data_IF_021280250523
#
_entry.id   IF_021280250523
#
_cell.length_a   1.000
_cell.length_b   1.000
_cell.length_c   1.000
_cell.angle_alpha   90.00
_cell.angle_beta   90.00
_cell.angle_gamma   90.00
#
_symmetry.space_group_name_H-M   'P 1'
#
loop_
_entity.id
_entity.type
_entity.pdbx_description
1 polymer ?
#
# COMPACT_ATOMS: atom_id res chain seq x y z
N UNK A 1 -8.54 -17.59 -10.10
CA UNK A 1 -7.30 -18.57 -9.47
C UNK A 1 -7.73 -19.91 -8.43
N UNK A 2 -8.75 -19.80 -7.46
CA UNK A 2 -9.50 -20.63 -6.59
C UNK A 2 -9.93 -22.24 -7.06
N UNK A 3 -10.32 -22.44 -8.58
CA UNK A 3 -10.54 -23.02 -9.56
C UNK A 3 -9.15 -24.21 -9.78
N UNK A 4 -7.87 -23.86 -10.27
CA UNK A 4 -6.88 -24.44 -10.36
C UNK A 4 -6.50 -25.06 -9.04
N UNK A 5 -6.78 -24.35 -7.94
CA UNK A 5 -6.28 -25.20 -6.31
C UNK A 5 -7.02 -26.14 -6.48
N UNK A 6 -8.35 -26.29 -6.49
CA UNK A 6 -9.02 -27.17 -6.47
C UNK A 6 -8.75 -28.61 -7.26
N UNK A 7 -8.54 -28.53 -8.41
CA UNK A 7 -8.16 -29.30 -9.47
C UNK A 7 -6.69 -30.23 -8.92
N UNK A 8 -5.60 -29.45 -8.09
CA UNK A 8 -4.55 -29.99 -7.40
C UNK A 8 -4.87 -31.03 -6.34
N UNK A 9 -6.11 -30.53 -5.36
CA UNK A 9 -6.35 -31.44 -4.47
C UNK A 9 -7.00 -32.76 -4.87
N UNK A 10 -7.64 -32.61 -6.06
CA UNK A 10 -8.36 -33.99 -6.62
C UNK A 10 -7.66 -34.86 -7.01
N UNK A 11 -5.87 -34.62 -7.46
CA UNK A 11 -4.95 -35.42 -7.90
C UNK A 11 -4.60 -35.72 -6.96
N UNK A 12 -4.55 -35.48 -5.57
CA UNK A 12 -3.63 -36.37 -4.59
C UNK A 12 -4.65 -37.65 -3.96
N UNK A 13 -5.95 -37.43 -4.42
CA UNK A 13 -7.03 -38.41 -4.22
C UNK A 13 -6.51 -40.17 -5.31
N UNK A 14 -5.44 -40.19 -5.23
CA UNK A 14 -4.83 -41.54 -5.09
C UNK A 14 -5.38 -42.80 -4.81
N UNK A 15 -5.84 -43.79 -5.72
CA UNK A 15 -6.64 -44.45 -5.68
C UNK A 15 -6.08 -45.77 -4.37
N UNK A 16 -6.87 -46.23 -3.79
CA UNK A 16 -6.95 -47.32 -2.65
C UNK A 16 -6.29 -48.31 -3.12
N UNK A 17 -5.62 -48.69 -4.23
CA UNK A 17 -5.02 -50.05 -4.21
C UNK A 17 -4.49 -50.44 -2.99
N UNK A 18 -5.31 -51.60 -2.53
CA UNK A 18 -4.70 -52.45 -1.77
C UNK A 18 -4.43 -53.32 -2.11
N UNK A 19 -2.70 -53.21 -2.38
CA UNK A 19 -1.94 -54.40 -2.40
C UNK A 19 -0.99 -54.35 -1.27
N UNK A 20 -1.51 -56.05 -0.73
CA UNK A 20 -0.90 -56.47 0.81
C UNK A 20 0.27 -55.54 0.56
N UNK A 21 1.07 -54.41 1.22
CA UNK A 21 2.46 -53.81 1.89
C UNK A 21 2.99 -54.89 2.76
N UNK A 22 3.99 -55.77 2.37
CA UNK A 22 5.12 -55.96 3.32
C UNK A 22 5.30 -54.64 4.14
N UNK A 23 5.25 -54.58 5.17
CA UNK A 23 6.10 -53.49 5.56
C UNK A 23 7.48 -54.30 5.70
N UNK A 24 8.41 -53.89 4.82
CA UNK A 24 9.60 -53.72 4.69
C UNK A 24 10.17 -52.68 6.31
N UNK A 25 10.75 -52.95 7.11
CA UNK A 25 11.17 -51.74 8.05
C UNK A 25 11.66 -50.56 7.84
N UNK A 26 12.55 -50.51 6.30
CA UNK A 26 13.57 -49.47 5.76
C UNK A 26 12.77 -48.96 5.08
N UNK A 27 11.67 -49.32 4.63
CA UNK A 27 10.63 -48.54 3.36
C UNK A 27 9.88 -47.82 4.19
N UNK A 28 9.67 -47.89 5.52
CA UNK A 28 8.51 -47.15 6.44
C UNK A 28 9.07 -45.70 6.44
N UNK A 29 11.08 -45.49 6.53
CA UNK A 29 11.45 -44.45 7.20
C UNK A 29 11.86 -43.63 6.23
N UNK A 30 12.06 -44.09 4.84
CA UNK A 30 11.91 -43.11 3.80
C UNK A 30 10.90 -42.29 3.50
N UNK A 31 9.37 -42.87 3.76
CA UNK A 31 8.15 -42.34 3.34
C UNK A 31 8.15 -41.67 4.31
N UNK A 32 8.56 -41.50 5.60
CA UNK A 32 7.93 -40.81 7.05
C UNK A 32 9.35 -39.50 6.07
N UNK A 33 10.06 -39.52 6.06
CA UNK A 33 11.58 -39.11 5.92
C UNK A 33 11.19 -37.91 4.45
N UNK A 34 10.35 -38.50 3.12
CA UNK A 34 9.81 -37.67 1.99
C UNK A 34 8.34 -37.29 2.75
N UNK A 35 7.04 -37.48 3.20
CA UNK A 35 6.76 -36.74 3.94
C UNK A 35 6.68 -35.79 4.63
N UNK A 36 7.82 -35.92 5.76
CA UNK A 36 8.92 -34.27 5.90
C UNK A 36 9.39 -33.36 5.35
N UNK A 37 9.80 -33.78 4.37
CA UNK A 37 10.27 -32.68 3.31
C UNK A 37 9.16 -32.04 2.43
N UNK A 38 8.03 -32.89 2.25
CA UNK A 38 6.96 -31.93 1.36
C UNK A 38 6.17 -31.17 2.32
N UNK A 39 5.91 -31.69 3.58
CA UNK A 39 5.75 -30.40 4.63
C UNK A 39 6.12 -29.50 4.75
N UNK A 40 7.27 -29.42 4.98
CA UNK A 40 8.74 -28.36 5.48
C UNK A 40 8.43 -27.26 4.03
N UNK A 41 8.94 -27.83 2.69
CA UNK A 41 8.38 -27.13 1.68
C UNK A 41 7.09 -26.32 1.05
N UNK A 42 5.99 -27.01 1.68
CA UNK A 42 4.28 -26.77 1.51
C UNK A 42 4.23 -25.77 2.63
N UNK A 43 5.15 -25.50 3.84
CA UNK A 43 4.87 -24.89 5.04
C UNK A 43 5.59 -23.33 3.99
N UNK A 44 7.18 -23.37 3.56
CA UNK A 44 7.73 -22.76 3.37
C UNK A 44 6.88 -21.62 2.05
N UNK A 45 6.14 -22.56 1.21
CA UNK A 45 5.73 -21.43 0.47
C UNK A 45 4.15 -20.88 0.94
N UNK A 46 3.45 -21.77 2.18
CA UNK A 46 2.46 -20.51 2.79
C UNK A 46 2.97 -19.10 3.74
N UNK A 47 4.56 -19.37 3.97
CA UNK A 47 4.65 -18.52 4.38
C UNK A 47 5.10 -17.06 3.74
N UNK A 48 5.99 -17.70 1.96
CA UNK A 48 6.15 -16.62 1.41
C UNK A 48 4.59 -16.16 0.84
N UNK A 49 3.63 -16.87 0.92
CA UNK A 49 3.11 -16.20 0.17
C UNK A 49 1.64 -15.09 1.31
N UNK A 50 2.13 -15.93 2.53
CA UNK A 50 1.26 -14.53 3.88
C UNK A 50 2.19 -12.90 3.81
N UNK A 51 3.41 -13.31 3.61
CA UNK A 51 4.66 -12.20 3.50
C UNK A 51 3.94 -11.06 2.12
N UNK A 52 3.97 -11.86 1.24
CA UNK A 52 3.67 -11.18 -0.01
C UNK A 52 2.11 -10.36 0.23
N UNK A 53 0.77 -11.11 1.11
CA UNK A 53 -0.27 -10.70 1.20
C UNK A 53 -0.05 -9.67 2.29
N UNK A 54 0.74 -9.17 3.33
CA UNK A 54 0.87 -8.28 3.92
C UNK A 54 1.59 -7.07 3.27
N UNK A 55 2.56 -7.01 2.63
CA UNK A 55 2.72 -6.15 1.44
C UNK A 55 1.60 -5.60 0.87
N UNK A 56 1.24 -6.50 0.02
CA UNK A 56 -0.01 -5.72 -0.59
C UNK A 56 -1.03 -4.93 0.12
N UNK A 57 -0.89 -5.73 1.35
CA UNK A 57 -1.95 -4.87 1.99
C UNK A 57 -1.83 -3.23 2.50
N UNK A 58 -0.28 -3.37 2.63
CA UNK A 58 0.23 -1.81 3.00
C UNK A 58 0.36 -1.25 2.02
N UNK A 59 0.60 -1.58 1.02
CA UNK A 59 1.04 -0.72 -0.43
C UNK A 59 -0.03 -0.10 -0.71
N UNK A 60 -1.75 -0.63 -0.52
CA UNK A 60 -3.29 -0.41 -0.66
C UNK A 60 -3.52 0.57 0.29
N UNK A 61 -3.14 0.31 1.53
CA UNK A 61 -3.38 1.67 2.29
C UNK A 61 -2.43 2.97 1.86
N UNK A 62 -1.16 2.48 1.61
CA UNK A 62 -0.55 4.07 0.89
C UNK A 62 -0.81 5.09 0.30
N UNK A 63 -1.33 3.86 -0.93
CA UNK A 63 -2.20 4.49 -1.85
C UNK A 63 -3.58 5.03 -1.57
N UNK A 64 -4.37 4.63 -0.56
CA UNK A 64 -5.45 4.88 -0.30
C UNK A 64 -5.82 6.51 0.83
N UNK A 65 -4.40 6.43 1.70
CA UNK A 65 -3.94 7.40 2.09
C UNK A 65 -3.63 8.93 1.45
N UNK A 66 -3.22 8.48 0.24
CA UNK A 66 -2.17 9.34 -1.15
C UNK A 66 -3.14 10.10 -1.73
N UNK A 67 -4.61 9.93 -1.81
CA UNK A 67 -5.56 10.19 -2.74
C UNK A 67 -5.70 11.81 -1.76
N UNK A 68 -6.30 11.37 -0.38
CA UNK A 68 -6.82 12.65 0.47
C UNK A 68 -5.54 13.76 0.98
N UNK A 69 -4.56 13.20 0.44
CA UNK A 69 -3.43 13.95 0.99
C UNK A 69 -2.87 14.34 -0.53
N UNK A 70 -2.73 14.44 -1.46
CA UNK A 70 -3.46 14.78 -3.11
C UNK A 70 -4.41 15.99 -3.21
N UNK A 71 -5.74 15.75 -2.70
CA UNK A 71 -6.68 16.68 -2.84
C UNK A 71 -6.40 18.10 -2.23
N UNK A 72 -5.63 17.88 -0.94
CA UNK A 72 -5.13 18.45 0.47
C UNK A 72 -4.39 19.43 -0.15
N UNK A 73 -3.28 19.04 -1.14
CA UNK A 73 -2.44 19.89 -1.52
C UNK A 73 -2.97 20.79 -2.37
N UNK A 74 -3.84 20.06 -3.77
CA UNK A 74 -3.95 20.94 -4.73
C UNK A 74 -5.25 22.08 -4.07
N UNK A 75 -5.66 21.54 -2.94
CA UNK A 75 -6.82 22.55 -2.70
C UNK A 75 -6.08 23.39 -1.72
N UNK A 76 -5.09 23.74 -1.14
CA UNK A 76 -3.80 24.16 -0.96
C UNK A 76 -3.46 25.74 -2.14
N UNK A 77 -3.02 24.78 -3.23
CA UNK A 77 -2.82 25.85 -4.68
C UNK A 77 -3.60 26.72 -5.19
N UNK A 78 -5.29 25.87 -5.10
CA UNK A 78 -6.08 27.05 -5.75
C UNK A 78 -6.28 28.31 -4.81
N UNK A 79 -6.26 27.64 -3.18
CA UNK A 79 -7.06 28.37 -2.20
C UNK A 79 -5.52 29.61 -2.57
N UNK A 80 -4.27 29.65 -2.68
CA UNK A 80 -3.64 30.03 -2.60
C UNK A 80 -3.57 31.20 -3.77
N UNK A 81 -3.36 30.52 -5.15
CA UNK A 81 -3.91 31.07 -6.29
C UNK A 81 -4.78 32.33 -6.34
N UNK A 82 -6.12 31.84 -5.56
CA UNK A 82 -7.45 32.68 -5.48
C UNK A 82 -7.42 33.76 -4.74
N UNK A 83 -6.36 33.48 -3.50
CA UNK A 83 -5.49 34.71 -2.63
C UNK A 83 -4.97 35.49 -2.93
N UNK A 84 -3.45 35.29 -4.30
CA UNK A 84 -2.95 36.17 -4.93
C UNK A 84 -3.37 36.80 -5.91
N UNK A 85 -4.98 36.47 -6.54
CA UNK A 85 -5.60 36.98 -7.50
C UNK A 85 -5.95 38.24 -7.34
N UNK A 86 -6.98 37.63 -6.02
CA UNK A 86 -7.94 38.84 -5.60
C UNK A 86 -7.91 39.80 -4.50
N UNK A 87 -5.94 39.90 -4.45
CA UNK A 87 -5.46 41.06 -3.50
C UNK A 87 -5.69 41.30 -2.48
N UNK A 88 -6.68 40.31 -1.40
CA UNK A 88 -6.90 40.31 -0.32
C UNK A 88 -5.74 40.10 0.56
N UNK A 89 -5.40 41.60 0.72
CA UNK A 89 -4.35 42.02 1.71
C UNK A 89 -4.25 41.63 3.11
N UNK A 90 -5.00 41.27 3.76
CA UNK A 90 -4.36 40.10 4.83
C UNK A 90 -3.89 38.72 5.04
N UNK A 91 -4.01 38.18 3.61
CA UNK A 91 -3.88 36.77 3.66
C UNK A 91 -2.47 36.53 3.47
N UNK A 92 -1.31 35.46 3.85
CA UNK A 92 0.25 35.15 3.67
C UNK A 92 0.48 34.34 2.60
N UNK A 93 -0.45 34.15 1.79
CA UNK A 93 -0.26 33.85 0.41
C UNK A 93 0.29 34.74 -0.77
N UNK A 94 -0.14 36.09 -0.11
CA UNK A 94 0.44 37.63 -0.85
C UNK A 94 1.80 37.70 -0.67
N UNK A 95 2.75 37.21 -0.18
CA UNK A 95 3.85 37.72 0.53
C UNK A 95 4.57 36.54 -0.16
N UNK A 96 5.95 36.71 -1.14
CA UNK A 96 6.81 35.93 -0.73
C UNK A 96 7.68 35.30 0.52
N UNK A 97 7.25 33.64 1.05
CA UNK A 97 7.82 33.07 2.00
C UNK A 97 7.02 32.95 3.17
N UNK A 98 5.36 33.92 3.27
CA UNK A 98 4.50 33.48 4.07
C UNK A 98 4.01 31.83 3.75
N UNK A 99 3.55 31.11 5.25
CA UNK A 99 3.64 29.86 5.11
C UNK A 99 1.98 30.16 6.13
N UNK A 100 1.13 29.22 5.11
CA UNK A 100 -0.48 28.74 5.72
C UNK A 100 -0.35 27.69 6.06
N UNK A 101 -1.40 26.93 7.01
CA UNK A 101 -1.34 25.85 7.53
C UNK A 101 -3.12 26.04 7.85
N UNK A 102 -3.45 25.01 7.26
CA UNK A 102 -5.07 24.41 7.74
C UNK A 102 -5.76 23.23 8.32
N UNK A 103 -6.51 22.77 8.70
CA UNK A 103 -6.90 21.48 8.86
C UNK A 103 -7.90 21.34 8.18
N UNK A 104 -8.36 20.32 7.49
CA UNK A 104 -9.24 20.14 7.12
C UNK A 104 -10.54 19.27 7.79
N UNK A 105 -11.65 19.31 7.47
CA UNK A 105 -12.69 18.62 7.89
C UNK A 105 -12.68 16.66 8.16
N UNK A 106 -11.57 16.01 6.91
CA UNK A 106 -11.08 15.15 6.69
C UNK A 106 -10.31 14.50 7.18
N UNK A 107 -9.89 15.47 8.29
CA UNK A 107 -8.48 15.26 9.12
C UNK A 107 -7.28 15.16 8.55
N UNK A 108 -6.94 15.66 7.20
CA UNK A 108 -6.35 16.57 6.46
C UNK A 108 -5.62 17.63 6.52
N UNK A 109 -4.12 17.88 6.53
CA UNK A 109 -3.72 19.02 6.96
C UNK A 109 -2.72 19.92 5.53
N UNK A 110 -3.16 20.66 5.48
CA UNK A 110 -2.60 21.78 4.31
C UNK A 110 -1.64 22.64 4.97
N UNK A 111 -0.63 22.73 4.61
CA UNK A 111 0.54 23.96 3.96
C UNK A 111 1.15 24.08 2.68
N UNK A 112 0.80 25.55 2.61
CA UNK A 112 1.04 26.18 1.61
C UNK A 112 1.62 27.33 1.66
N UNK A 113 2.57 27.63 0.75
CA UNK A 113 3.18 28.79 0.54
C UNK A 113 4.09 29.34 -0.69
N UNK A 114 4.42 30.58 -0.62
CA UNK A 114 4.80 31.41 -1.91
C UNK A 114 6.25 31.39 -1.83
N UNK A 115 6.78 30.42 -2.56
CA UNK A 115 8.14 30.35 -2.53
C UNK A 115 8.91 31.41 -3.72
N UNK A 116 8.45 31.54 -4.21
CA UNK A 116 8.83 33.10 -5.13
C UNK A 116 7.37 33.90 -5.78
N UNK A 117 8.08 34.48 -6.62
CA UNK A 117 6.72 35.28 -7.46
C UNK A 117 5.88 34.51 -8.40
N UNK A 118 6.78 33.88 -9.05
CA UNK A 118 5.77 32.87 -9.82
C UNK A 118 5.65 31.57 -9.37
N UNK A 119 5.85 31.23 -8.04
CA UNK A 119 6.15 29.79 -7.99
C UNK A 119 5.27 29.66 -6.23
N UNK A 120 4.21 28.98 -6.61
CA UNK A 120 3.33 27.91 -5.01
C UNK A 120 3.80 26.75 -4.81
N UNK A 121 3.99 26.57 -3.56
CA UNK A 121 4.33 25.15 -3.52
C UNK A 121 2.83 25.04 -2.48
N UNK A 122 2.42 23.71 -2.53
CA UNK A 122 1.50 23.19 -1.23
C UNK A 122 1.82 22.09 -0.96
N UNK A 123 1.46 21.63 0.62
CA UNK A 123 1.82 19.83 0.68
C UNK A 123 0.80 19.63 1.47
N UNK A 124 0.37 18.83 1.25
CA UNK A 124 -0.70 17.85 1.23
C UNK A 124 -0.38 16.73 2.61
N UNK A 125 -0.76 16.82 4.26
CA UNK A 125 -0.32 15.55 4.96
C UNK A 125 -1.99 15.19 4.95
N UNK A 126 -1.72 13.18 5.13
CA UNK A 126 -2.91 13.04 5.53
C UNK A 126 -2.74 11.32 6.26
N UNK A 127 -2.68 11.25 7.49
CA UNK A 127 -2.21 10.47 8.62
C UNK A 127 -0.62 10.20 8.30
N UNK A 128 0.27 9.09 7.80
CA UNK A 128 1.56 9.10 7.67
C UNK A 128 2.01 9.91 6.54
N UNK A 129 1.31 9.69 5.30
CA UNK A 129 1.38 10.21 3.93
C UNK A 129 1.61 12.09 3.32
N UNK A 130 2.40 11.80 2.92
CA UNK A 130 2.47 13.67 2.54
C UNK A 130 2.82 13.59 0.96
N UNK A 131 1.94 14.63 0.57
CA UNK A 131 2.30 15.06 -0.90
C UNK A 131 2.22 16.60 -1.06
N UNK A 132 3.39 16.74 -2.09
CA UNK A 132 3.78 17.63 -2.52
C UNK A 132 3.61 18.29 -3.57
N UNK A 133 2.54 19.38 -3.79
CA UNK A 133 2.37 19.70 -5.26
C UNK A 133 3.20 21.49 -5.36
N UNK A 134 3.95 21.86 -6.83
CA UNK A 134 3.92 22.89 -7.13
C UNK A 134 3.71 23.43 -8.26
N UNK A 135 3.36 24.89 -8.43
CA UNK A 135 2.94 25.12 -9.59
C UNK A 135 3.81 26.45 -10.07
N UNK A 136 4.09 27.06 -11.11
CA UNK A 136 4.92 27.60 -11.57
C UNK A 136 4.59 28.40 -12.91
N UNK A 137 4.59 29.85 -12.92
CA UNK A 137 3.76 30.27 -14.07
C UNK A 137 4.25 31.32 -14.48
#
# INVERSE_FOLDING_TARGET
MLLKLIKFFNFFKLGSARKNFILNPQKGTAVILIAFFILMITLMIAMTASAVMIYEIKMTREIANSIPAFFAADSGIEQCLYQSRNALASETCDTVGGTVTLPLSNGATITFSRTAVNKIEATGVYLKTNRKIYVEW
#
